data_IF_100272865506
#
_entry.id   IF_100272865506
#
_cell.length_a   1.000
_cell.length_b   1.000
_cell.length_c   1.000
_cell.angle_alpha   90.00
_cell.angle_beta   90.00
_cell.angle_gamma   90.00
#
_symmetry.space_group_name_H-M   'P 1'
#
loop_
_entity.id
_entity.type
_entity.pdbx_description
1 polymer ?
#
# COMPACT_ATOMS: atom_id res chain seq x y z
N UNK A 1 3.83 2.48 -4.65
CA UNK A 1 4.97 1.30 -5.32
C UNK A 1 6.01 1.43 -4.50
N UNK A 2 6.09 0.83 -3.32
CA UNK A 2 7.72 1.24 -2.12
C UNK A 2 8.68 -0.01 -2.19
N UNK A 3 8.21 -1.04 -3.13
CA UNK A 3 9.41 -2.01 -3.39
C UNK A 3 10.12 -1.89 -4.87
N UNK A 4 11.18 -2.02 -4.55
CA UNK A 4 11.97 -1.98 -6.24
C UNK A 4 11.62 -2.53 -7.25
N UNK A 5 11.68 -4.39 -5.88
CA UNK A 5 11.22 -5.48 -6.90
C UNK A 5 10.12 -5.29 -8.47
N UNK A 6 9.08 -4.61 -7.38
CA UNK A 6 7.96 -4.47 -8.64
C UNK A 6 8.10 -3.29 -9.02
N UNK A 7 9.08 -2.56 -9.45
CA UNK A 7 9.74 -1.69 -10.04
C UNK A 7 10.24 -2.60 -11.82
N UNK A 8 11.34 -3.30 -11.09
CA UNK A 8 11.99 -4.16 -11.53
C UNK A 8 11.04 -5.12 -12.63
N UNK A 9 9.88 -5.75 -12.29
CA UNK A 9 8.91 -6.59 -12.56
C UNK A 9 8.38 -5.90 -13.40
N UNK A 10 7.94 -4.27 -13.50
CA UNK A 10 7.14 -3.80 -14.41
C UNK A 10 8.01 -3.93 -15.83
N UNK A 11 9.57 -3.36 -15.96
CA UNK A 11 10.44 -3.66 -16.98
C UNK A 11 10.17 -5.11 -17.42
N UNK A 12 10.92 -5.96 -16.67
CA UNK A 12 10.48 -7.35 -16.99
C UNK A 12 8.84 -7.83 -18.07
N UNK A 13 7.76 -7.14 -17.35
CA UNK A 13 6.69 -7.50 -17.73
C UNK A 13 6.71 -6.67 -19.37
N UNK A 14 7.11 -5.69 -19.12
CA UNK A 14 6.62 -4.69 -20.38
C UNK A 14 7.39 -5.57 -21.83
N UNK A 15 9.13 -5.48 -21.18
CA UNK A 15 9.59 -6.31 -22.19
C UNK A 15 8.77 -7.99 -23.31
N UNK A 16 8.42 -8.30 -22.03
CA UNK A 16 7.36 -9.35 -22.59
C UNK A 16 6.07 -8.88 -23.36
N UNK A 17 5.56 -8.19 -22.82
CA UNK A 17 4.72 -7.69 -23.54
C UNK A 17 4.56 -7.19 -25.14
N UNK A 18 5.66 -6.40 -25.21
CA UNK A 18 5.61 -5.40 -26.30
C UNK A 18 6.50 -7.17 -27.11
N UNK A 19 7.51 -8.17 -27.03
CA UNK A 19 7.69 -9.12 -27.19
C UNK A 19 6.95 -10.33 -27.86
N UNK A 20 6.13 -10.53 -26.66
CA UNK A 20 5.22 -11.86 -26.95
C UNK A 20 4.37 -11.85 -28.20
N UNK A 21 4.96 -12.63 -29.46
CA UNK A 21 4.13 -11.81 -30.78
C UNK A 21 3.47 -13.48 -31.18
N UNK A 22 3.65 -15.04 -30.43
CA UNK A 22 3.00 -16.21 -30.52
C UNK A 22 2.06 -16.50 -29.43
N UNK A 23 2.19 -15.72 -28.34
CA UNK A 23 1.45 -16.27 -27.38
C UNK A 23 1.59 -17.01 -26.74
N UNK A 24 2.36 -17.80 -26.82
CA UNK A 24 3.06 -19.38 -26.22
C UNK A 24 3.56 -19.21 -24.68
N UNK A 25 3.43 -19.84 -23.61
CA UNK A 25 3.96 -20.03 -23.02
C UNK A 25 5.98 -20.34 -22.79
N UNK A 26 5.86 -21.30 -23.98
CA UNK A 26 7.72 -21.18 -24.19
C UNK A 26 8.08 -19.78 -24.66
N UNK A 27 7.27 -18.72 -25.54
CA UNK A 27 8.02 -17.68 -25.92
C UNK A 27 7.82 -16.98 -24.25
N UNK A 28 6.94 -16.90 -23.55
CA UNK A 28 6.94 -16.35 -22.21
C UNK A 28 7.73 -16.50 -21.80
N UNK A 29 8.32 -17.52 -21.50
CA UNK A 29 9.39 -17.70 -20.33
C UNK A 29 10.66 -17.49 -21.26
N UNK A 30 10.42 -17.11 -22.41
CA UNK A 30 12.45 -17.32 -23.01
C UNK A 30 12.39 -15.75 -22.95
N UNK A 31 11.09 -14.73 -22.93
CA UNK A 31 11.51 -13.46 -23.28
C UNK A 31 11.29 -13.03 -21.79
N UNK A 32 10.80 -14.05 -20.90
CA UNK A 32 11.04 -13.79 -19.15
C UNK A 32 12.58 -13.65 -19.05
N UNK A 33 13.11 -14.75 -19.17
CA UNK A 33 14.40 -14.83 -19.19
C UNK A 33 14.95 -13.34 -19.94
N UNK A 34 14.54 -13.39 -20.86
CA UNK A 34 15.86 -12.21 -21.49
C UNK A 34 15.88 -10.87 -20.94
N UNK A 35 14.37 -10.61 -20.19
CA UNK A 35 13.85 -9.29 -19.64
C UNK A 35 14.76 -9.19 -18.22
N UNK A 36 15.25 -10.34 -17.72
CA UNK A 36 15.66 -10.52 -16.11
C UNK A 36 17.40 -9.95 -17.07
N UNK A 37 17.96 -10.84 -17.41
CA UNK A 37 18.93 -10.78 -18.05
C UNK A 37 19.26 -9.21 -18.60
N UNK A 38 18.22 -8.09 -19.17
CA UNK A 38 18.52 -6.97 -18.90
C UNK A 38 18.73 -5.96 -18.08
N UNK A 39 18.23 -6.29 -17.14
CA UNK A 39 18.00 -5.98 -15.58
C UNK A 39 19.49 -5.53 -15.42
N UNK A 40 20.40 -4.44 -15.92
CA UNK A 40 21.37 -4.10 -15.71
C UNK A 40 21.17 -3.61 -14.06
N UNK A 41 22.85 -3.49 -13.32
CA UNK A 41 23.02 -3.21 -12.06
C UNK A 41 22.52 -1.83 -11.72
N UNK A 42 22.71 -0.88 -12.73
CA UNK A 42 22.29 0.53 -13.00
C UNK A 42 21.10 0.81 -13.65
N UNK A 43 20.17 0.52 -13.70
CA UNK A 43 18.68 -0.11 -13.72
C UNK A 43 18.16 -0.18 -12.13
N UNK A 44 18.36 -1.51 -11.44
CA UNK A 44 18.10 -1.73 -10.56
C UNK A 44 18.35 -0.75 -9.47
N UNK A 45 19.85 0.41 -9.66
CA UNK A 45 19.76 1.38 -8.39
C UNK A 45 19.10 2.42 -8.84
N UNK A 46 18.49 2.56 -10.29
CA UNK A 46 17.61 3.52 -10.09
C UNK A 46 16.24 3.64 -9.92
N UNK A 47 15.64 1.81 -10.17
CA UNK A 47 14.67 1.69 -9.36
C UNK A 47 14.46 1.55 -7.84
N UNK A 48 16.02 1.30 -7.20
CA UNK A 48 15.85 1.58 -5.60
C UNK A 48 15.63 3.36 -5.61
N UNK A 49 16.14 4.11 -5.76
CA UNK A 49 16.52 5.40 -5.44
C UNK A 49 14.70 5.96 -6.22
N UNK A 50 14.07 5.55 -6.79
CA UNK A 50 12.69 5.82 -7.44
C UNK A 50 12.03 5.48 -6.26
N UNK A 51 12.33 4.39 -5.70
CA UNK A 51 11.31 3.77 -4.47
C UNK A 51 11.36 4.48 -3.12
N UNK A 52 12.85 5.03 -2.80
CA UNK A 52 13.03 5.86 -2.19
C UNK A 52 12.82 7.14 -1.95
N UNK A 53 12.79 7.82 -2.80
CA UNK A 53 11.75 8.97 -3.05
C UNK A 53 9.90 9.22 -3.11
N UNK A 54 9.60 7.80 -3.32
CA UNK A 54 8.13 7.70 -2.96
C UNK A 54 8.00 7.47 -1.94
N UNK A 55 8.64 6.67 -0.99
CA UNK A 55 8.83 6.52 0.28
C UNK A 55 8.84 7.94 1.08
N UNK A 56 9.94 8.47 0.82
CA UNK A 56 10.31 10.17 1.46
C UNK A 56 9.04 11.00 0.89
N UNK A 57 8.56 11.30 -0.09
CA UNK A 57 7.61 11.79 -0.24
C UNK A 57 5.81 10.93 0.70
N UNK A 58 5.75 10.36 0.93
CA UNK A 58 4.58 9.55 0.77
C UNK A 58 4.92 10.04 2.55
N UNK A 59 6.09 10.01 3.25
CA UNK A 59 6.05 10.67 5.16
C UNK A 59 5.78 11.75 4.92
N UNK A 60 6.59 12.20 4.24
CA UNK A 60 6.38 13.95 4.28
C UNK A 60 4.80 13.95 4.17
N UNK A 61 3.87 13.94 3.28
CA UNK A 61 2.80 13.82 2.94
C UNK A 61 2.02 13.59 4.32
N UNK A 62 2.42 12.05 5.09
CA UNK A 62 1.48 11.93 6.14
C UNK A 62 1.58 12.48 7.04
N UNK A 63 3.08 13.16 7.42
CA UNK A 63 3.14 14.09 8.61
C UNK A 63 2.24 15.77 8.65
N UNK A 64 2.03 15.92 6.78
CA UNK A 64 1.58 17.18 6.87
C UNK A 64 -0.08 16.70 6.97
N UNK A 65 -0.63 15.46 6.68
CA UNK A 65 -1.71 15.38 6.86
C UNK A 65 -1.99 15.21 8.55
N UNK A 66 -0.94 15.00 9.23
CA UNK A 66 -1.18 14.84 10.62
C UNK A 66 -1.30 15.98 11.41
N UNK A 67 -0.62 17.09 10.65
CA UNK A 67 -0.07 18.34 11.77
C UNK A 67 -1.59 18.93 11.22
N UNK A 68 -2.06 19.11 10.24
CA UNK A 68 -2.58 19.89 9.28
C UNK A 68 -4.74 19.25 10.46
N UNK A 69 -4.79 18.25 10.75
CA UNK A 69 -5.65 17.32 11.42
C UNK A 69 -5.72 18.05 13.45
N UNK A 70 -4.20 18.05 13.51
CA UNK A 70 -4.18 18.19 15.06
C UNK A 70 -4.74 19.64 15.12
N UNK A 71 -3.94 20.96 14.30
CA UNK A 71 -4.40 21.97 13.85
C UNK A 71 -6.12 22.06 14.01
N UNK A 72 -6.97 21.06 12.46
CA UNK A 72 -8.50 21.05 13.02
C UNK A 72 -8.74 21.00 14.17
N UNK A 73 -8.64 19.93 15.31
CA UNK A 73 -8.77 19.66 16.40
C UNK A 73 -8.81 20.47 17.46
N UNK A 74 -7.93 21.22 17.38
CA UNK A 74 -7.53 22.60 18.39
C UNK A 74 -8.39 23.25 17.89
N UNK A 75 -8.75 24.16 16.75
CA UNK A 75 -9.73 24.84 16.54
C UNK A 75 -11.01 24.31 16.12
N UNK A 76 -11.52 23.15 16.40
CA UNK A 76 -12.92 22.54 17.16
C UNK A 76 -12.95 22.36 18.64
N UNK A 77 -11.95 22.28 19.43
CA UNK A 77 -12.33 23.16 20.69
C UNK A 77 -12.73 24.10 21.74
N UNK A 78 -11.74 24.38 20.61
CA UNK A 78 -11.86 26.42 20.59
C UNK A 78 -13.53 27.01 20.75
N UNK A 79 -14.28 25.84 19.68
CA UNK A 79 -15.62 26.27 19.33
C UNK A 79 -17.21 26.25 19.87
N UNK A 80 -16.95 24.87 20.50
CA UNK A 80 -18.53 24.44 20.74
C UNK A 80 -18.46 23.53 22.28
N UNK A 81 -19.33 23.68 23.14
CA UNK A 81 -20.00 23.19 24.20
C UNK A 81 -19.54 22.03 24.35
N UNK A 82 -19.25 21.96 25.93
CA UNK A 82 -19.75 20.10 26.61
C UNK A 82 -20.27 19.42 25.87
N UNK A 83 -20.77 18.29 25.44
CA UNK A 83 -21.98 17.59 25.70
C UNK A 83 -21.61 16.26 26.36
N UNK A 84 -21.89 16.04 27.38
CA UNK A 84 -21.78 14.68 27.92
C UNK A 84 -22.31 13.65 27.00
N UNK A 85 -21.46 12.28 26.95
CA UNK A 85 -22.07 11.47 25.70
C UNK A 85 -22.20 10.17 27.46
N UNK A 86 -23.30 9.82 27.60
CA UNK A 86 -23.87 9.56 28.96
C UNK A 86 -24.07 7.98 28.06
N UNK A 87 -22.82 6.77 27.96
CA UNK A 87 -22.83 5.95 27.92
C UNK A 87 -23.53 5.10 28.50
N UNK A 88 -24.89 4.70 28.24
CA UNK A 88 -25.53 3.47 28.30
C UNK A 88 -25.50 2.24 28.21
N UNK A 89 -24.66 1.38 29.29
CA UNK A 89 -24.39 0.10 28.83
C UNK A 89 -25.65 -0.60 29.00
N UNK A 90 -25.76 -1.60 27.70
CA UNK A 90 -26.92 -2.55 27.69
C UNK A 90 -26.15 -3.47 27.40
N UNK A 91 -26.32 -4.81 28.63
CA UNK A 91 -25.34 -5.67 28.66
C UNK A 91 -26.21 -6.46 27.90
N UNK A 92 -26.22 -7.10 26.88
CA UNK A 92 -26.37 -8.19 26.22
C UNK A 92 -26.20 -9.58 26.67
N UNK A 93 -26.31 -9.80 27.80
CA UNK A 93 -26.56 -11.63 28.52
C UNK A 93 -27.16 -12.11 27.29
N UNK A 94 -26.23 -13.12 26.48
CA UNK A 94 -26.90 -14.51 26.17
C UNK A 94 -26.69 -15.25 26.71
N UNK A 95 -27.91 -15.75 26.98
CA UNK A 95 -28.33 -17.23 27.61
C UNK A 95 -27.95 -18.24 27.00
N UNK A 96 -26.34 -19.26 27.31
CA UNK A 96 -26.34 -20.20 26.79
C UNK A 96 -27.06 -21.50 27.91
N UNK A 97 -28.63 -21.42 26.75
CA UNK A 97 -29.37 -22.76 27.54
C UNK A 97 -28.35 -24.01 27.19
N UNK A 98 -27.83 -24.10 27.91
CA UNK A 98 -27.59 -26.20 28.39
C UNK A 98 -28.65 -26.51 28.57
N UNK A 99 -29.26 -27.46 27.49
CA UNK A 99 -29.34 -29.26 28.39
C UNK A 99 -29.08 -30.31 28.04
N UNK A 100 -29.21 -31.31 28.56
CA UNK A 100 -28.86 -32.63 28.07
C UNK A 100 -29.83 -33.40 27.07
N UNK A 101 -29.19 -34.61 26.93
CA UNK A 101 -29.94 -36.02 26.62
C UNK A 101 -29.79 -36.55 25.50
#
# INVERSE_FOLDING_TARGET
>A
HFNPIELVWSHIKRHVAVNNKKFTMNEVEILTRQGIDMVSSEQWRKDVDQTERIIRSAIEKDGLVEEAVEQFIIHVSDGESESELSDKDHDRRIDIEKTPG
#
